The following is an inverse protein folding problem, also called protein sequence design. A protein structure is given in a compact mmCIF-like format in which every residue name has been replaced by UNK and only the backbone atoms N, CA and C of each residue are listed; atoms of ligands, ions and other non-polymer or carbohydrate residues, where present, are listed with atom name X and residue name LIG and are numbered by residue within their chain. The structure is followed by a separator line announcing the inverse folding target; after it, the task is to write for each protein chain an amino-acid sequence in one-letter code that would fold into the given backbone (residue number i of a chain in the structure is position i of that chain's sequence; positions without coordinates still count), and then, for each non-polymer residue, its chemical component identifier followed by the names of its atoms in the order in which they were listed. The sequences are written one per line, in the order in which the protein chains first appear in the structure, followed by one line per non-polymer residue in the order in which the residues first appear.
data_IF_333723936055
#
_entry.id   IF_333723936055
#
_cell.length_a   1.000
_cell.length_b   1.000
_cell.length_c   1.000
_cell.angle_alpha   90.00
_cell.angle_beta   90.00
_cell.angle_gamma   90.00
#
_symmetry.space_group_name_H-M   'P 1'
#
loop_
_entity.id
_entity.type
_entity.pdbx_description
1 polymer ?
#
# COMPACT_ATOMS: atom_id res chain seq x y z
N UNK A 1 -9.80 12.48 1.80
CA UNK A 1 -11.15 11.49 2.14
C UNK A 1 -10.54 10.09 1.78
N UNK A 2 -11.34 9.25 2.77
CA UNK A 2 -10.90 7.27 2.83
C UNK A 2 -11.32 6.90 1.22
N UNK A 3 -10.41 6.52 0.74
CA UNK A 3 -10.61 6.02 -0.75
C UNK A 3 -11.43 4.61 -0.43
N UNK A 4 -11.56 4.30 0.16
CA UNK A 4 -12.93 3.21 0.66
C UNK A 4 -13.96 3.46 0.89
N UNK A 5 -14.26 4.80 0.84
CA UNK A 5 -15.72 5.64 0.21
C UNK A 5 -15.66 5.78 -1.31
N UNK A 6 -14.98 5.64 -1.77
CA UNK A 6 -14.80 6.19 -3.30
C UNK A 6 -14.69 4.98 -4.29
N UNK A 7 -14.43 3.55 -3.21
CA UNK A 7 -14.48 2.17 -4.23
C UNK A 7 -16.13 1.76 -3.76
N UNK A 8 -16.43 2.17 -2.75
CA UNK A 8 -17.65 1.76 -2.76
C UNK A 8 -18.84 2.40 -3.67
N UNK A 9 -18.20 3.79 -4.02
CA UNK A 9 -19.28 4.98 -4.32
C UNK A 9 -18.89 4.48 -5.94
N UNK A 10 -18.27 3.80 -6.09
CA UNK A 10 -17.80 3.29 -7.72
C UNK A 10 -18.63 2.07 -7.59
N UNK A 11 -19.31 1.40 -6.91
CA UNK A 11 -20.34 0.05 -7.09
C UNK A 11 -19.15 -1.24 -7.61
N UNK A 12 -17.63 -1.37 -7.20
CA UNK A 12 -16.65 -2.49 -7.26
C UNK A 12 -17.08 -2.83 -5.55
N UNK A 13 -17.83 -3.88 -5.80
CA UNK A 13 -18.41 -5.39 -5.27
C UNK A 13 -18.17 -6.39 -5.45
N UNK A 14 -17.77 -6.82 -6.38
CA UNK A 14 -16.41 -8.00 -6.42
C UNK A 14 -15.26 -7.87 -5.83
N UNK A 15 -15.19 -9.04 -4.75
CA UNK A 15 -13.68 -8.91 -3.98
C UNK A 15 -12.34 -9.20 -4.43
N UNK A 16 -12.55 -9.46 -5.99
CA UNK A 16 -11.07 -9.86 -6.53
C UNK A 16 -10.89 -8.63 -7.49
N UNK A 17 -11.59 -8.08 -7.41
CA UNK A 17 -11.94 -6.27 -8.36
C UNK A 17 -11.46 -5.58 -7.52
N UNK A 18 -11.71 -5.54 -6.01
CA UNK A 18 -11.22 -4.20 -5.29
C UNK A 18 -9.47 -4.84 -4.73
N UNK A 19 -9.20 -6.30 -4.58
CA UNK A 19 -8.21 -6.97 -4.49
C UNK A 19 -7.23 -6.06 -5.39
N UNK A 20 -7.80 -6.78 -6.93
CA UNK A 20 -6.87 -5.86 -7.76
C UNK A 20 -6.51 -4.67 -7.74
N UNK A 21 -7.53 -3.70 -7.56
CA UNK A 21 -7.08 -2.58 -7.62
C UNK A 21 -6.59 -1.69 -6.08
N UNK A 22 -6.67 -2.28 -5.25
CA UNK A 22 -5.78 -2.07 -4.35
C UNK A 22 -4.17 -2.69 -4.54
N UNK A 23 -3.98 -3.88 -4.91
CA UNK A 23 -2.85 -4.08 -5.77
C UNK A 23 -2.02 -3.05 -6.55
N UNK A 24 -2.64 -2.83 -7.63
CA UNK A 24 -2.58 -1.69 -8.95
C UNK A 24 -2.15 -0.57 -7.88
N UNK A 25 -2.73 0.03 -7.00
CA UNK A 25 -2.22 1.03 -6.48
C UNK A 25 -1.77 0.93 -5.75
N UNK A 26 -0.86 0.30 -5.12
CA UNK A 26 0.48 -0.30 -4.65
C UNK A 26 1.57 -0.56 -4.77
N UNK A 27 1.17 -0.82 -6.31
CA UNK A 27 2.43 -1.48 -7.26
C UNK A 27 3.30 0.21 -7.91
N UNK A 28 2.51 1.48 -7.44
CA UNK A 28 2.78 2.22 -7.93
C UNK A 28 4.01 3.09 -6.98
N UNK A 29 5.42 2.39 -7.40
CA UNK A 29 6.71 2.96 -6.77
C UNK A 29 7.07 3.54 -7.81
N UNK A 30 7.66 4.52 -7.48
CA UNK A 30 8.51 5.58 -8.48
C UNK A 30 9.93 5.69 -7.81
N UNK A 31 11.09 4.90 -9.32
CA UNK A 31 12.87 5.38 -7.99
C UNK A 31 13.10 6.36 -8.69
N UNK A 32 13.80 7.25 -8.35
CA UNK A 32 14.70 8.54 -8.74
C UNK A 32 15.81 7.56 -9.04
N UNK A 33 16.55 8.20 -10.15
CA UNK A 33 17.65 7.70 -10.16
C UNK A 33 18.85 8.44 -9.52
N UNK A 34 18.47 9.89 -9.64
CA UNK A 34 19.56 10.85 -8.32
C UNK A 34 19.02 10.60 -7.01
N UNK A 35 18.56 9.64 -6.16
CA UNK A 35 18.33 9.29 -4.68
C UNK A 35 19.28 7.96 -4.71
N UNK A 36 20.21 8.20 -3.47
CA UNK A 36 20.88 6.72 -3.61
C UNK A 36 20.20 5.74 -3.01
N UNK A 37 20.27 4.40 -3.06
CA UNK A 37 19.96 3.20 -2.62
C UNK A 37 19.20 3.57 -1.65
N UNK A 38 20.59 3.73 -0.71
CA UNK A 38 20.26 3.83 0.72
C UNK A 38 19.08 4.10 1.64
N UNK A 39 18.40 5.31 0.74
CA UNK A 39 16.99 5.85 1.05
C UNK A 39 16.36 5.08 0.68
N UNK A 40 16.29 4.27 -0.12
CA UNK A 40 15.23 3.51 -0.22
C UNK A 40 15.01 2.57 0.95
N UNK A 41 15.82 1.76 1.02
CA UNK A 41 15.99 0.90 2.21
C UNK A 41 15.72 1.35 3.21
N UNK A 42 15.99 2.54 3.87
CA UNK A 42 15.26 2.98 5.38
C UNK A 42 13.94 3.18 5.75
N UNK A 43 13.49 3.56 4.13
CA UNK A 43 12.11 4.18 4.26
C UNK A 43 11.37 2.87 3.71
N UNK A 44 12.06 1.96 3.67
CA UNK A 44 11.40 0.77 3.21
C UNK A 44 11.21 -0.17 4.69
N UNK A 45 11.84 -0.02 5.55
CA UNK A 45 11.93 -0.55 6.87
C UNK A 45 10.93 0.26 7.71
N UNK A 46 11.00 1.77 7.63
CA UNK A 46 9.75 2.50 8.41
C UNK A 46 8.42 1.99 8.10
N UNK A 47 8.20 1.47 6.52
CA UNK A 47 6.82 1.37 6.21
C UNK A 47 6.85 0.01 6.25
N UNK A 48 7.28 -0.98 6.77
CA UNK A 48 7.14 -2.55 7.06
C UNK A 48 6.85 -2.07 8.60
N UNK A 49 7.41 -1.29 9.49
CA UNK A 49 7.09 -0.91 11.04
C UNK A 49 5.82 -0.54 11.30
N UNK A 50 5.17 0.20 9.97
CA UNK A 50 4.19 1.00 9.45
C UNK A 50 2.64 -0.17 9.13
N UNK A 51 3.10 -0.84 8.28
CA UNK A 51 2.49 -2.21 8.04
C UNK A 51 2.46 -3.40 9.40
N UNK A 52 3.05 -3.55 10.18
CA UNK A 52 3.08 -4.06 11.67
C UNK A 52 2.02 -3.57 12.35
N UNK A 53 2.31 -2.13 12.43
CA UNK A 53 1.43 -1.26 13.29
C UNK A 53 -0.10 -1.34 12.73
N UNK A 54 -0.53 -1.40 11.73
CA UNK A 54 -1.60 -1.50 10.90
C UNK A 54 -2.14 -2.80 11.09
N UNK A 55 -1.41 -4.06 10.93
CA UNK A 55 -1.81 -5.05 11.22
C UNK A 55 -2.21 -5.17 12.87
N UNK A 56 -2.14 -4.80 13.82
CA UNK A 56 -1.82 -4.97 15.18
C UNK A 56 -3.33 -4.24 15.31
N UNK A 57 -3.62 -2.95 14.80
CA UNK A 57 -4.95 -1.78 15.01
C UNK A 57 -5.99 -2.42 14.09
N UNK A 58 -5.98 -3.72 13.12
CA UNK A 58 -7.02 -4.21 12.44
C UNK A 58 -7.31 -3.56 11.61
N UNK A 59 -6.09 -2.58 10.91
CA UNK A 59 -6.15 -2.11 9.42
C UNK A 59 -5.80 -2.97 8.58
N UNK A 60 -6.18 -3.97 7.92
CA UNK A 60 -5.43 -5.18 7.26
C UNK A 60 -5.36 -4.07 5.76
N UNK A 61 -6.51 -3.56 5.61
CA UNK A 61 -5.96 -3.19 3.91
C UNK A 61 -4.59 -2.36 3.52
N UNK A 62 -4.53 -1.06 5.07
CA UNK A 62 -3.16 -0.34 4.76
C UNK A 62 -1.93 -0.91 5.22
N UNK A 63 -2.50 -1.91 5.87
CA UNK A 63 -1.31 -3.10 6.16
C UNK A 63 -0.81 -3.71 4.98
N UNK A 64 -1.86 -4.68 4.18
CA UNK A 64 -1.84 -4.87 3.02
C UNK A 64 -0.88 -3.85 1.74
N UNK A 65 -1.33 -2.78 1.34
CA UNK A 65 -0.88 -1.48 0.32
C UNK A 65 0.60 -1.47 1.15
N UNK A 66 0.95 -1.36 2.56
CA UNK A 66 2.27 -0.59 3.10
C UNK A 66 3.20 -1.79 2.34
N UNK A 67 3.01 -3.38 2.93
CA UNK A 67 3.75 -4.54 2.44
C UNK A 67 3.65 -4.75 0.41
N UNK A 68 2.80 -4.25 -0.08
CA UNK A 68 2.85 -4.69 -1.57
C UNK A 68 4.11 -3.76 -1.81
N UNK A 69 3.87 -2.25 -1.23
CA UNK A 69 4.67 -1.16 -1.63
C UNK A 69 5.71 -1.40 -1.77
N UNK A 70 6.41 -2.16 -0.35
CA UNK A 70 7.65 -2.38 0.22
C UNK A 70 8.44 -3.34 -0.91
N UNK A 71 7.28 -4.79 -1.42
CA UNK A 71 7.68 -5.37 -2.22
C UNK A 71 7.94 -5.03 -3.42
N UNK A 72 7.48 -4.46 -3.90
CA UNK A 72 7.18 -3.98 -5.67
C UNK A 72 8.50 -3.24 -5.64
#
# INVERSE_FOLDING_TARGET
MDKNRQLKEMGITDPKERLKALTENASKVEIDPNIPPGRYYRTGVEMVRLADMNMKDGSYENAFILYMKFIT
#
